data_IF_439510634896
#
_entry.id   IF_439510634896
#
_cell.length_a   1.000
_cell.length_b   1.000
_cell.length_c   1.000
_cell.angle_alpha   90.00
_cell.angle_beta   90.00
_cell.angle_gamma   90.00
#
_symmetry.space_group_name_H-M   'P 1'
#
loop_
_entity.id
_entity.type
_entity.pdbx_description
1 polymer ?
#
# COMPACT_ATOMS: atom_id res chain seq x y z
N UNK A 1 5.57 -11.45 3.68
CA UNK A 1 4.44 -11.47 3.95
C UNK A 1 3.68 -11.79 5.13
N UNK A 2 4.32 -13.00 5.77
CA UNK A 2 4.15 -14.03 6.78
C UNK A 2 3.44 -13.34 8.32
N UNK A 3 4.27 -12.05 8.31
CA UNK A 3 3.73 -11.44 9.53
C UNK A 3 2.57 -10.55 9.18
N UNK A 4 2.34 -9.98 7.88
CA UNK A 4 1.20 -9.27 8.01
C UNK A 4 0.00 -10.35 8.16
N UNK A 5 0.05 -11.09 7.36
CA UNK A 5 -0.70 -12.25 7.22
C UNK A 5 -1.03 -12.74 8.58
N UNK A 6 -0.30 -13.14 9.35
CA UNK A 6 0.12 -13.74 10.63
C UNK A 6 -0.96 -12.73 11.75
N UNK A 7 -1.13 -11.45 11.39
CA UNK A 7 -1.91 -10.55 11.87
C UNK A 7 -3.38 -10.32 11.42
N UNK A 8 -4.09 -11.45 10.36
CA UNK A 8 -4.73 -11.26 9.72
C UNK A 8 -5.26 -10.10 8.88
N UNK A 9 -3.82 -9.58 8.18
CA UNK A 9 -4.19 -8.65 7.47
C UNK A 9 -4.11 -9.38 6.07
N UNK A 10 -4.91 -8.82 4.93
CA UNK A 10 -5.07 -9.39 3.61
C UNK A 10 -4.38 -8.61 3.04
N UNK A 11 -3.13 -8.65 1.76
CA UNK A 11 -2.45 -7.93 1.27
C UNK A 11 -2.64 -7.92 -0.45
N UNK A 12 -2.89 -7.11 -1.00
CA UNK A 12 -3.36 -6.61 -2.11
C UNK A 12 -2.39 -6.30 -2.84
N UNK A 13 -2.21 -5.93 -4.67
CA UNK A 13 -1.03 -5.49 -5.73
C UNK A 13 -2.39 -4.91 -6.46
N UNK A 14 -2.03 -3.40 -7.00
CA UNK A 14 -3.25 -3.21 -7.71
C UNK A 14 -2.07 -2.18 -8.49
N UNK A 15 -1.86 -2.34 -10.00
CA UNK A 15 -0.53 -1.85 -10.65
C UNK A 15 -1.10 -1.58 -11.89
N UNK A 16 -0.81 -0.60 -12.56
CA UNK A 16 -0.79 -0.09 -14.12
C UNK A 16 -0.25 -1.18 -14.92
N UNK A 17 0.89 -2.01 -14.69
CA UNK A 17 1.20 -2.73 -15.81
C UNK A 17 0.49 -3.96 -15.99
N UNK A 18 1.02 -4.86 -16.65
CA UNK A 18 0.53 -6.49 -17.42
C UNK A 18 0.42 -7.03 -16.27
N UNK A 19 -1.05 -8.08 -16.33
CA UNK A 19 -0.67 -9.49 -15.47
C UNK A 19 0.21 -9.92 -15.29
N UNK A 20 1.26 -10.36 -16.77
CA UNK A 20 1.94 -11.06 -16.93
C UNK A 20 3.50 -10.90 -16.14
N UNK A 21 3.94 -8.94 -15.72
CA UNK A 21 4.57 -8.67 -15.22
C UNK A 21 4.15 -8.40 -13.48
N UNK A 22 2.85 -8.24 -13.24
CA UNK A 22 2.70 -8.21 -11.88
C UNK A 22 2.79 -9.74 -11.14
N UNK A 23 2.13 -10.90 -11.78
CA UNK A 23 1.93 -12.25 -11.55
C UNK A 23 2.78 -12.68 -10.18
N UNK A 24 4.38 -12.84 -10.95
CA UNK A 24 5.69 -13.39 -10.64
C UNK A 24 6.17 -12.22 -9.67
N UNK A 25 5.84 -10.94 -9.52
CA UNK A 25 6.08 -10.45 -8.35
C UNK A 25 5.51 -10.97 -7.05
N UNK A 26 3.72 -10.45 -6.99
CA UNK A 26 3.51 -10.86 -6.16
C UNK A 26 3.16 -12.28 -5.62
N UNK A 27 3.46 -13.14 -6.40
CA UNK A 27 3.76 -14.69 -6.22
C UNK A 27 5.29 -14.82 -5.07
N UNK A 28 6.46 -13.74 -5.19
CA UNK A 28 7.45 -13.65 -5.03
C UNK A 28 7.35 -12.92 -3.60
N UNK A 29 6.31 -12.06 -3.54
CA UNK A 29 6.15 -11.19 -2.33
C UNK A 29 5.27 -11.96 -1.47
N UNK A 30 4.53 -12.71 -1.66
CA UNK A 30 3.50 -13.46 -1.13
C UNK A 30 2.10 -12.31 -0.87
N UNK A 31 2.14 -12.43 -2.03
CA UNK A 31 0.67 -10.88 -2.22
C UNK A 31 -0.59 -12.08 -2.28
N UNK A 32 -1.72 -11.75 -1.55
CA UNK A 32 -3.46 -12.58 -1.94
C UNK A 32 -3.50 -12.66 -3.34
N UNK A 33 -3.56 -11.30 -3.81
CA UNK A 33 -4.74 -10.77 -4.75
C UNK A 33 -4.01 -9.67 -5.62
N UNK A 34 -4.24 -9.99 -7.13
CA UNK A 34 -3.26 -9.03 -8.22
C UNK A 34 -4.47 -7.97 -8.86
N UNK A 35 -4.96 -7.08 -8.91
CA UNK A 35 -5.43 -6.33 -9.88
C UNK A 35 -4.57 -5.66 -11.08
N UNK A 36 -4.04 -5.68 -12.25
CA UNK A 36 -3.33 -5.20 -13.17
C UNK A 36 -4.10 -4.35 -13.75
N UNK A 37 -3.32 -3.95 -14.70
CA UNK A 37 -3.76 -2.70 -16.14
C UNK A 37 -4.48 -2.21 -15.23
N UNK A 38 -4.52 -1.14 -14.22
CA UNK A 38 -5.58 -0.59 -13.39
C UNK A 38 -5.02 0.78 -13.90
N UNK A 39 -6.22 1.56 -14.05
CA UNK A 39 -6.30 3.11 -14.25
C UNK A 39 -5.84 3.92 -12.82
N UNK A 40 -5.57 5.21 -13.13
CA UNK A 40 -5.61 5.98 -11.32
C UNK A 40 -6.98 6.13 -11.13
N UNK A 41 -7.97 6.11 -11.85
CA UNK A 41 -9.71 6.17 -11.02
C UNK A 41 -9.45 4.80 -10.86
N UNK A 42 -9.48 3.97 -11.28
CA UNK A 42 -9.76 2.44 -11.03
C UNK A 42 -9.12 2.07 -9.45
N UNK A 43 -7.92 2.62 -9.74
CA UNK A 43 -7.10 2.28 -8.15
C UNK A 43 -7.70 3.20 -6.74
N UNK A 44 -8.47 4.39 -7.08
CA UNK A 44 -9.05 5.08 -6.15
C UNK A 44 -10.58 4.39 -6.22
N UNK A 45 -11.16 3.85 -7.28
CA UNK A 45 -12.05 3.12 -6.88
C UNK A 45 -12.09 1.97 -6.11
N UNK A 46 -10.91 1.33 -6.53
CA UNK A 46 -10.90 -0.24 -5.49
C UNK A 46 -10.64 0.03 -4.30
N UNK A 47 -10.21 1.51 -3.79
CA UNK A 47 -9.89 1.52 -2.25
C UNK A 47 -11.55 2.16 -1.96
N UNK A 48 -11.84 2.89 -2.39
CA UNK A 48 -13.67 3.14 -1.68
C UNK A 48 -14.30 1.65 -1.70
N UNK A 49 -14.18 1.04 -2.65
CA UNK A 49 -15.16 -0.26 -2.46
C UNK A 49 -14.64 -1.04 -1.35
N UNK A 50 -13.12 -0.95 -0.99
CA UNK A 50 -13.30 -1.76 0.20
C UNK A 50 -13.36 -0.98 1.15
N UNK A 51 -13.28 0.37 1.38
CA UNK A 51 -13.77 1.07 2.95
C UNK A 51 -15.57 1.10 2.77
N UNK A 52 -16.06 1.47 1.63
CA UNK A 52 -17.52 0.81 1.79
C UNK A 52 -18.11 -0.76 2.20
N UNK A 53 -16.87 -1.49 2.18
CA UNK A 53 -16.97 -2.82 2.88
C UNK A 53 -16.81 -2.60 4.79
N UNK A 54 -16.41 -2.04 4.74
CA UNK A 54 -15.98 -1.63 6.80
C UNK A 54 -14.21 -2.00 6.61
N UNK A 55 -13.59 -1.84 5.57
CA UNK A 55 -12.15 -2.43 5.47
C UNK A 55 -11.26 -1.09 5.98
N UNK A 56 -10.30 -1.14 7.01
CA UNK A 56 -9.39 -0.42 6.87
C UNK A 56 -8.60 -0.53 5.70
N UNK A 57 -7.89 0.47 4.90
CA UNK A 57 -6.97 0.43 3.87
C UNK A 57 -5.90 1.13 3.96
N UNK A 58 -4.55 0.46 4.09
CA UNK A 58 -3.31 1.19 4.29
C UNK A 58 -2.90 1.08 2.58
N UNK A 59 -2.14 2.20 2.13
CA UNK A 59 -1.84 2.01 0.58
C UNK A 59 -0.56 2.42 0.93
N UNK A 60 0.77 1.67 0.37
CA UNK A 60 1.55 1.57 0.26
C UNK A 60 2.12 2.28 -1.67
N UNK A 61 3.06 3.29 -1.24
CA UNK A 61 3.00 3.89 -2.89
C UNK A 61 4.56 4.26 -3.07
N UNK A 62 4.83 5.03 -4.66
CA UNK A 62 6.13 6.15 -4.43
C UNK A 62 6.05 7.38 -4.36
N UNK A 63 4.84 7.36 -3.68
CA UNK A 63 4.59 9.05 -3.47
C UNK A 63 4.30 10.25 -4.84
N UNK A 64 5.23 9.64 -5.97
CA UNK A 64 4.89 10.38 -6.90
C UNK A 64 3.68 10.19 -7.55
N UNK A 65 3.39 8.86 -8.89
CA UNK A 65 2.93 8.84 -8.94
C UNK A 65 1.92 8.22 -8.88
N UNK A 66 1.33 8.04 -7.61
CA UNK A 66 0.18 7.57 -7.05
C UNK A 66 -0.31 8.31 -5.96
N UNK A 67 0.21 10.13 -5.59
CA UNK A 67 -0.33 10.94 -4.55
C UNK A 67 -2.37 10.95 -4.67
N UNK A 68 -2.68 11.13 -5.85
CA UNK A 68 -4.20 10.87 -5.61
C UNK A 68 -4.76 9.49 -4.64
N UNK A 69 -3.96 8.60 -5.37
CA UNK A 69 -4.68 7.07 -4.48
C UNK A 69 -4.42 7.00 -3.18
N UNK A 70 -2.86 7.95 -3.01
CA UNK A 70 -2.75 7.43 -1.43
C UNK A 70 -3.56 8.39 -0.44
N UNK A 71 -3.62 9.77 -0.84
CA UNK A 71 -4.96 10.44 -0.31
C UNK A 71 -6.45 10.32 -0.12
N UNK A 72 -6.51 8.83 -0.70
CA UNK A 72 -7.77 7.87 -1.02
C UNK A 72 -7.98 6.83 0.29
N UNK A 73 -6.60 6.36 0.98
CA UNK A 73 -6.29 5.44 1.86
C UNK A 73 -6.64 5.85 3.26
N UNK A 74 -6.95 5.39 4.18
CA UNK A 74 -7.48 5.19 5.64
C UNK A 74 -5.77 5.73 6.15
N UNK A 75 -4.61 4.87 5.83
CA UNK A 75 -3.14 5.67 5.97
C UNK A 75 -2.40 5.58 4.97
N UNK A 76 -1.62 6.40 4.57
CA UNK A 76 -0.52 6.05 3.45
C UNK A 76 0.96 6.05 4.13
N UNK A 77 1.50 5.11 2.86
CA UNK A 77 2.93 4.98 3.08
C UNK A 77 3.70 4.91 2.06
N UNK A 78 4.54 5.85 1.90
CA UNK A 78 5.79 6.00 1.17
C UNK A 78 6.72 5.32 1.43
N UNK A 79 6.95 4.82 -0.02
CA UNK A 79 8.47 3.94 -0.30
C UNK A 79 9.29 4.30 -1.68
N UNK A 80 10.46 5.15 -0.67
CA UNK A 80 11.58 5.52 -1.96
C UNK A 80 12.27 6.18 -1.44
N UNK A 81 13.06 6.95 -2.35
CA UNK A 81 14.42 7.81 -2.47
C UNK A 81 13.64 9.13 -2.46
N UNK A 82 12.51 9.46 -2.01
CA UNK A 82 11.51 10.89 -2.49
C UNK A 82 12.30 11.66 -1.83
N UNK A 83 13.46 12.38 -1.92
CA UNK A 83 13.58 13.86 -1.71
C UNK A 83 13.19 14.58 -2.58
N UNK A 84 12.01 15.22 -1.99
CA UNK A 84 11.48 16.44 -2.53
C UNK A 84 10.14 16.87 -2.84
N UNK A 85 9.10 15.74 -2.99
CA UNK A 85 7.76 15.78 -3.41
C UNK A 85 6.74 15.40 -2.22
N UNK A 86 7.36 14.25 -1.95
CA UNK A 86 6.29 12.53 -1.00
C UNK A 86 6.32 13.56 0.23
N UNK A 87 6.83 14.41 1.10
CA UNK A 87 6.31 15.04 2.26
C UNK A 87 5.04 15.44 3.01
N UNK A 88 4.54 16.02 1.55
CA UNK A 88 3.26 16.58 2.23
C UNK A 88 2.04 15.82 2.25
N UNK A 89 1.87 14.40 1.83
CA UNK A 89 0.59 13.48 1.47
C UNK A 89 0.82 12.44 2.21
N UNK A 90 1.87 11.96 2.69
CA UNK A 90 1.90 10.86 3.54
C UNK A 90 1.83 10.95 4.86
N UNK A 91 1.08 9.87 5.45
CA UNK A 91 1.22 9.72 6.68
C UNK A 91 3.04 9.50 7.32
N UNK A 92 3.15 8.29 6.74
CA UNK A 92 5.00 7.46 6.72
C UNK A 92 5.57 7.95 5.66
N UNK A 93 7.25 8.09 5.67
CA UNK A 93 8.11 7.79 5.16
C UNK A 93 8.98 6.70 5.14
N UNK A 94 9.15 5.75 4.02
CA UNK A 94 9.97 4.77 4.52
C UNK A 94 11.12 4.84 3.73
N UNK A 95 12.24 5.68 4.62
CA UNK A 95 13.55 5.79 3.96
C UNK A 95 14.29 5.03 2.82
N UNK A 96 13.81 3.34 3.54
CA UNK A 96 14.60 2.57 3.06
C UNK A 96 13.24 1.74 2.48
N UNK A 97 13.65 1.13 0.88
CA UNK A 97 12.63 0.06 0.46
C UNK A 97 12.65 -1.19 0.83
N UNK A 98 12.49 -1.35 1.85
CA UNK A 98 12.31 -2.39 2.55
C UNK A 98 10.83 -2.41 3.25
N UNK A 99 9.86 -3.00 2.64
CA UNK A 99 8.07 -3.37 2.69
C UNK A 99 8.05 -3.68 4.02
N UNK A 100 9.19 -4.80 4.39
CA UNK A 100 8.99 -5.38 5.58
C UNK A 100 8.65 -4.14 7.02
N UNK A 101 9.56 -2.73 7.10
CA UNK A 101 8.91 -1.75 7.98
C UNK A 101 7.99 -1.45 7.55
N UNK A 102 6.83 -1.55 7.51
CA UNK A 102 5.34 -0.72 6.79
C UNK A 102 4.65 -2.08 7.92
N UNK A 103 5.26 -3.19 8.41
CA UNK A 103 4.93 -3.84 9.79
C UNK A 103 5.00 -3.27 11.03
N UNK A 104 6.35 -2.93 11.14
CA UNK A 104 6.96 -2.27 12.06
C UNK A 104 5.79 -1.00 12.36
N UNK A 105 5.49 0.03 11.26
CA UNK A 105 4.92 0.98 11.42
C UNK A 105 3.27 1.02 11.86
N UNK A 106 2.64 -0.06 11.71
CA UNK A 106 1.36 -0.56 12.29
C UNK A 106 1.36 -1.14 13.67
N UNK A 107 2.55 -1.70 13.80
CA UNK A 107 2.86 -1.93 15.39
C UNK A 107 2.82 -0.85 16.34
N UNK A 108 3.74 0.07 15.65
CA UNK A 108 3.37 1.55 16.19
C UNK A 108 2.34 2.55 16.15
N UNK A 109 1.48 2.28 15.53
CA UNK A 109 -0.21 2.59 15.31
C UNK A 109 -0.88 1.89 16.67
N UNK A 110 -0.52 0.64 17.42
CA UNK A 110 -1.73 0.21 18.21
C UNK A 110 -1.08 0.31 19.48
N UNK A 111 0.15 0.85 19.61
CA UNK A 111 0.64 1.25 21.14
C UNK A 111 0.63 2.54 21.23
N UNK A 112 0.51 3.36 20.19
CA UNK A 112 0.26 5.02 20.94
C UNK A 112 -1.40 5.37 20.84
N UNK A 113 -2.06 4.63 20.65
CA UNK A 113 -3.54 4.21 20.78
C UNK A 113 -4.23 3.88 22.19
N UNK A 114 -3.66 2.87 22.58
CA UNK A 114 -3.60 2.66 24.14
C UNK A 114 -3.20 3.16 25.48
#
# INVERSE_FOLDING_TARGET
MDYLHSQGIETLMVTGDTKASALPIADLAGIDSVTANASPARKIKFIRDLQTKGRVVAMIGDGINDAPVLAAANVSLVVGNAVGIAVETADYILVDSDIRKVAEVLDISKQTLS
#
